data_IF_706755292463
#
_entry.id   IF_706755292463
#
_cell.length_a   1.000
_cell.length_b   1.000
_cell.length_c   1.000
_cell.angle_alpha   90.00
_cell.angle_beta   90.00
_cell.angle_gamma   90.00
#
_symmetry.space_group_name_H-M   'P 1'
#
loop_
_entity.id
_entity.type
_entity.pdbx_description
1 polymer ?
#
# COMPACT_ATOMS: atom_id res chain seq x y z
N UNK A 1 -22.44 -0.99 25.35
CA UNK A 1 -21.53 -1.06 23.92
C UNK A 1 -20.62 -0.34 23.54
N UNK A 2 -19.11 -0.47 23.79
CA UNK A 2 -18.29 -0.05 23.09
C UNK A 2 -19.05 0.78 22.05
N UNK A 3 -17.89 1.75 21.58
CA UNK A 3 -18.10 2.63 20.32
C UNK A 3 -17.15 1.81 19.11
N UNK A 4 -17.88 2.24 17.88
CA UNK A 4 -16.55 1.83 16.85
C UNK A 4 -15.38 2.07 17.28
N UNK A 5 -14.95 3.73 17.37
CA UNK A 5 -13.33 3.96 17.90
C UNK A 5 -13.01 3.27 18.54
N UNK A 6 -13.46 3.11 19.70
CA UNK A 6 -13.38 2.47 21.41
C UNK A 6 -12.81 0.74 20.71
N UNK A 7 -13.73 0.21 19.53
CA UNK A 7 -13.39 -0.93 19.69
C UNK A 7 -11.63 -0.98 18.57
N UNK A 8 -11.51 0.00 17.68
CA UNK A 8 -10.51 0.79 16.19
C UNK A 8 -9.59 0.44 17.51
N UNK A 9 -9.38 1.11 18.55
CA UNK A 9 -8.39 1.97 19.37
C UNK A 9 -7.75 0.29 20.28
N UNK A 10 -8.85 -0.18 21.02
CA UNK A 10 -8.70 -1.45 21.51
C UNK A 10 -7.86 -3.08 20.33
N UNK A 11 -8.43 -2.97 19.42
CA UNK A 11 -7.58 -3.45 18.25
C UNK A 11 -6.56 -3.05 18.29
N UNK A 12 -5.70 -1.95 17.61
CA UNK A 12 -4.39 -1.09 17.40
C UNK A 12 -4.00 -1.24 18.56
N UNK A 13 -3.91 -1.22 20.08
CA UNK A 13 -3.32 -1.51 21.16
C UNK A 13 -3.11 -2.92 21.47
N UNK A 14 -3.75 -4.20 20.98
CA UNK A 14 -3.67 -5.39 21.50
C UNK A 14 -2.66 -5.91 20.17
N UNK A 15 -2.73 -5.51 18.87
CA UNK A 15 -1.78 -5.62 17.52
C UNK A 15 -0.33 -4.72 18.13
N UNK A 16 -0.36 -3.33 18.62
CA UNK A 16 1.17 -2.66 18.85
C UNK A 16 1.59 -3.53 20.39
N UNK A 17 0.94 -3.88 21.04
CA UNK A 17 1.47 -4.45 22.50
C UNK A 17 2.69 -4.88 22.71
N UNK A 18 2.92 -6.13 21.31
CA UNK A 18 4.19 -6.73 21.51
C UNK A 18 5.29 -5.63 21.07
N UNK A 19 5.17 -4.72 20.30
CA UNK A 19 6.05 -3.73 20.32
C UNK A 19 6.43 -2.40 20.62
N UNK A 20 5.46 -2.75 22.11
CA UNK A 20 5.86 -1.70 23.26
C UNK A 20 5.08 -0.26 23.15
N UNK A 21 4.15 -0.50 22.45
CA UNK A 21 3.15 0.48 22.35
C UNK A 21 2.12 1.00 23.83
N UNK A 22 2.19 1.99 23.81
CA UNK A 22 1.73 2.26 24.95
C UNK A 22 0.14 3.07 24.61
N UNK A 23 -0.91 2.38 25.72
CA UNK A 23 -1.91 4.14 25.56
C UNK A 23 -1.64 4.67 25.55
N UNK A 24 -2.32 6.06 24.25
CA UNK A 24 -2.34 7.00 24.61
C UNK A 24 -3.89 7.86 24.16
N UNK A 25 -3.86 8.47 25.65
CA UNK A 25 -5.50 9.64 25.62
C UNK A 25 -5.74 10.41 25.09
N UNK A 26 -4.63 10.82 23.81
CA UNK A 26 -4.82 12.31 23.22
C UNK A 26 -5.51 12.18 22.65
N UNK A 27 -5.32 10.89 21.01
CA UNK A 27 -5.64 11.16 19.90
C UNK A 27 -6.90 9.59 19.62
N UNK A 28 -8.31 10.45 19.00
CA UNK A 28 -9.33 9.91 18.68
C UNK A 28 -8.61 9.42 17.12
N UNK A 29 -9.10 8.12 17.28
CA UNK A 29 -9.11 6.93 15.97
C UNK A 29 -9.45 7.77 14.82
N UNK A 30 -9.02 7.92 13.75
CA UNK A 30 -9.59 8.58 12.56
C UNK A 30 -10.34 7.15 11.79
N UNK A 31 -11.60 7.46 11.88
CA UNK A 31 -12.13 6.45 10.96
C UNK A 31 -13.22 7.79 9.61
N UNK A 32 -13.65 6.83 8.78
CA UNK A 32 -14.51 7.74 8.25
C UNK A 32 -15.74 7.05 8.37
N UNK A 33 -16.56 8.22 8.72
CA UNK A 33 -18.37 8.16 9.43
C UNK A 33 -18.96 7.44 7.95
N UNK A 34 -18.37 7.70 7.03
CA UNK A 34 -18.77 7.44 5.55
C UNK A 34 -18.42 6.25 5.33
N UNK A 35 -19.31 5.06 4.73
CA UNK A 35 -18.90 3.41 4.29
C UNK A 35 -17.98 4.22 2.62
N UNK A 36 -18.77 5.13 2.26
CA UNK A 36 -18.22 5.23 0.67
C UNK A 36 -17.20 5.92 0.35
N UNK A 37 -16.44 6.22 1.40
CA UNK A 37 -15.42 7.29 1.66
C UNK A 37 -14.47 6.09 1.70
N UNK A 38 -14.14 4.79 1.93
CA UNK A 38 -13.09 3.76 1.72
C UNK A 38 -13.31 2.94 0.41
N UNK A 39 -11.82 3.26 -0.03
CA UNK A 39 -11.86 2.47 -1.65
C UNK A 39 -12.22 1.26 -1.59
N UNK A 40 -12.98 1.02 -2.77
CA UNK A 40 -13.85 0.14 -3.52
C UNK A 40 -12.50 -1.12 -3.66
N UNK A 41 -13.10 -2.64 -3.77
CA UNK A 41 -11.98 -3.41 -3.93
C UNK A 41 -11.14 -3.37 -5.40
N UNK A 42 -12.04 -2.54 -6.55
CA UNK A 42 -11.92 -2.47 -8.09
C UNK A 42 -10.73 -1.66 -7.63
N UNK A 43 -10.70 -0.26 -6.98
CA UNK A 43 -9.83 0.55 -7.19
C UNK A 43 -8.48 0.19 -6.22
N UNK A 44 -8.89 -0.81 -5.15
CA UNK A 44 -7.72 -1.11 -4.82
C UNK A 44 -6.62 -2.21 -5.70
N UNK A 45 -7.50 -3.03 -6.13
CA UNK A 45 -6.91 -4.08 -6.69
C UNK A 45 -6.42 -3.73 -8.20
N UNK A 46 -7.02 -2.76 -8.87
CA UNK A 46 -6.09 -1.60 -10.03
C UNK A 46 -4.69 -0.90 -9.39
N UNK A 47 -5.04 -0.20 -8.34
CA UNK A 47 -3.81 0.21 -7.81
C UNK A 47 -2.57 -0.60 -7.54
N UNK A 48 -3.11 -1.84 -6.82
CA UNK A 48 -1.95 -3.22 -6.58
C UNK A 48 -1.33 -3.57 -7.88
N UNK A 49 -2.11 -3.45 -9.20
CA UNK A 49 -1.49 -4.00 -9.75
C UNK A 49 -0.65 -3.32 -10.92
N UNK A 50 -0.92 -1.82 -10.89
CA UNK A 50 -0.05 -0.91 -11.79
C UNK A 50 1.19 -0.76 -10.33
N UNK A 51 1.05 -0.69 -8.78
CA UNK A 51 2.10 -0.35 -8.44
C UNK A 51 3.27 -1.66 -8.67
N UNK A 52 2.43 -3.38 -8.33
CA UNK A 52 3.33 -3.89 -8.32
C UNK A 52 4.44 -3.86 -9.74
N UNK A 53 3.88 -3.44 -11.37
CA UNK A 53 4.44 -3.38 -12.23
C UNK A 53 5.17 -2.04 -12.49
N UNK A 54 5.11 -1.37 -11.88
CA UNK A 54 6.08 -0.07 -11.81
C UNK A 54 7.27 -0.07 -10.97
N UNK A 55 6.75 -0.76 -9.71
CA UNK A 55 8.43 -1.51 -9.00
C UNK A 55 8.97 -2.16 -9.46
N UNK A 56 8.31 -3.49 -10.08
CA UNK A 56 9.33 -4.10 -10.70
C UNK A 56 10.38 -3.83 -11.75
N UNK A 57 9.36 -2.68 -12.54
CA UNK A 57 10.47 -1.92 -13.63
C UNK A 57 11.50 -0.71 -13.01
N UNK A 58 10.73 -0.26 -11.64
CA UNK A 58 11.89 0.74 -11.15
C UNK A 58 13.35 -0.55 -10.30
N UNK A 59 13.13 -1.45 -10.22
CA UNK A 59 14.03 -2.23 -9.38
C UNK A 59 14.74 -2.86 -10.37
N UNK A 60 14.44 -3.04 -12.07
CA UNK A 60 14.88 -3.15 -12.99
C UNK A 60 16.06 -1.93 -13.71
N UNK A 61 15.65 -0.91 -13.68
CA UNK A 61 16.07 0.36 -13.72
C UNK A 61 16.91 0.87 -13.35
N UNK A 62 17.19 0.32 -11.85
CA UNK A 62 18.16 0.24 -11.04
C UNK A 62 19.43 -0.08 -11.42
N UNK A 63 19.25 -0.94 -11.88
CA UNK A 63 20.63 -2.12 -12.40
C UNK A 63 21.13 -1.83 -13.67
N UNK A 64 19.57 -1.14 -14.44
CA UNK A 64 20.72 -0.50 -15.80
C UNK A 64 19.77 -0.29 -16.10
N UNK A 65 19.84 1.37 -16.27
CA UNK A 65 18.93 2.81 -16.38
C UNK A 65 18.62 2.66 -17.58
N UNK A 66 19.08 2.35 -18.85
CA UNK A 66 18.87 2.42 -20.28
C UNK A 66 18.15 1.02 -20.90
N UNK A 67 17.58 0.42 -19.93
CA UNK A 67 17.21 -0.92 -20.71
C UNK A 67 15.89 -0.91 -20.64
N UNK A 68 15.62 -0.28 -22.14
CA UNK A 68 13.98 -0.09 -23.14
C UNK A 68 13.03 -1.18 -23.51
N UNK A 69 13.88 -2.54 -23.39
CA UNK A 69 13.49 -3.38 -23.66
C UNK A 69 12.31 -4.13 -22.72
N UNK A 70 12.85 -3.56 -21.61
CA UNK A 70 12.49 -4.05 -20.12
C UNK A 70 11.60 -2.98 -20.13
N UNK A 71 11.40 -2.16 -20.13
CA UNK A 71 10.19 -0.77 -20.18
C UNK A 71 9.44 -1.64 -21.16
N UNK A 72 9.75 -2.11 -22.68
CA UNK A 72 8.40 -2.32 -23.68
C UNK A 72 7.78 -3.88 -23.18
N UNK A 73 8.56 -4.47 -22.61
CA UNK A 73 7.92 -5.56 -21.97
C UNK A 73 7.07 -5.36 -20.49
N UNK A 74 7.18 -4.05 -19.80
CA UNK A 74 6.52 -4.31 -19.16
C UNK A 74 4.90 -3.05 -18.99
N UNK A 75 5.39 -2.71 -20.21
CA UNK A 75 4.06 -1.92 -20.82
C UNK A 75 3.42 -3.08 -21.17
N UNK A 76 3.90 -3.65 -22.43
CA UNK A 76 3.06 -4.49 -22.64
C UNK A 76 2.12 -5.84 -21.94
N UNK A 77 2.95 -6.30 -20.88
CA UNK A 77 2.55 -6.58 -19.38
C UNK A 77 1.09 -6.01 -18.60
N UNK A 78 1.58 -4.78 -18.40
CA UNK A 78 0.62 -4.01 -17.18
C UNK A 78 -0.52 -3.38 -18.08
N UNK A 79 -0.49 -3.55 -20.00
CA UNK A 79 -1.37 -3.27 -20.66
C UNK A 79 -2.62 -4.89 -20.71
N UNK A 80 -1.67 -5.63 -21.16
CA UNK A 80 -2.43 -7.44 -21.39
C UNK A 80 -3.22 -7.70 -19.93
N UNK A 81 -2.68 -6.80 -18.55
CA UNK A 81 -3.08 -7.31 -17.45
C UNK A 81 -4.28 -6.26 -17.28
N UNK A 82 -4.31 -5.17 -17.76
CA UNK A 82 -5.45 -4.19 -17.67
C UNK A 82 -5.35 -3.47 -17.08
N UNK A 83 -3.66 -2.72 -16.19
CA UNK A 83 -4.17 -1.62 -15.23
C UNK A 83 -3.17 -0.52 -15.72
N UNK A 84 -2.76 -0.39 -17.14
CA UNK A 84 -2.25 0.56 -17.61
C UNK A 84 -2.75 2.05 -17.33
N UNK A 85 -4.00 1.83 -17.77
CA UNK A 85 -4.41 3.40 -16.73
C UNK A 85 -4.88 3.70 -15.56
N UNK A 86 -4.28 2.80 -15.02
CA UNK A 86 -4.45 2.89 -13.05
C UNK A 86 -3.08 3.45 -12.75
N UNK A 87 -1.93 3.53 -13.84
CA UNK A 87 -0.75 4.23 -13.46
C UNK A 87 -0.94 5.54 -12.93
N UNK A 88 0.28 5.97 -12.20
CA UNK A 88 0.53 7.32 -11.70
C UNK A 88 1.45 7.81 -12.68
N UNK A 89 1.22 9.47 -12.56
CA UNK A 89 2.15 10.00 -13.73
C UNK A 89 3.45 9.92 -13.69
N UNK A 90 4.40 9.41 -12.23
CA UNK A 90 5.36 9.41 -12.33
C UNK A 90 5.62 7.60 -12.79
N UNK A 91 4.69 6.97 -12.08
CA UNK A 91 4.87 5.47 -13.17
C UNK A 91 4.71 5.42 -14.53
N UNK A 92 4.30 5.93 -15.31
CA UNK A 92 4.31 6.60 -16.52
C UNK A 92 5.54 6.90 -17.04
N UNK A 93 5.76 7.80 -16.24
CA UNK A 93 7.08 8.89 -17.27
C UNK A 93 8.25 7.47 -17.08
N UNK A 94 8.11 6.50 -16.20
CA UNK A 94 9.30 5.39 -16.08
C UNK A 94 9.28 4.70 -17.00
N UNK A 95 8.05 4.28 -17.74
CA UNK A 95 7.02 3.27 -18.65
C UNK A 95 8.03 4.16 -19.87
N UNK A 96 7.82 5.15 -19.91
CA UNK A 96 8.21 6.10 -21.19
C UNK A 96 9.66 6.68 -21.41
N UNK A 97 10.54 6.62 -20.50
CA UNK A 97 11.53 6.77 -20.63
C UNK A 97 11.94 8.62 -19.79
N UNK A 98 10.95 8.75 -19.72
CA UNK A 98 10.91 10.47 -19.30
C UNK A 98 10.80 11.10 -17.78
N UNK A 99 11.65 9.70 -16.91
CA UNK A 99 11.88 9.84 -15.28
C UNK A 99 13.57 10.46 -15.14
N UNK A 100 13.64 10.78 -13.67
CA UNK A 100 14.64 10.94 -13.24
C UNK A 100 15.09 9.76 -12.03
N UNK A 101 16.50 9.89 -11.94
CA UNK A 101 16.53 8.96 -10.82
C UNK A 101 16.16 9.24 -9.86
N UNK A 102 15.49 9.79 -9.36
CA UNK A 102 14.78 10.25 -8.28
C UNK A 102 13.06 9.75 -8.04
N UNK A 103 12.68 9.96 -9.45
CA UNK A 103 11.33 8.92 -9.49
C UNK A 103 11.20 7.58 -9.72
N UNK A 104 13.02 6.94 -10.35
CA UNK A 104 12.62 5.86 -9.81
C UNK A 104 12.75 5.07 -8.40
N UNK A 105 13.78 5.85 -7.30
CA UNK A 105 14.01 5.23 -6.24
C UNK A 105 12.71 5.69 -4.87
N UNK A 106 11.51 7.03 -5.57
CA UNK A 106 10.31 6.91 -5.23
C UNK A 106 9.39 6.16 -5.72
N UNK A 107 9.52 5.59 -7.02
CA UNK A 107 8.83 4.03 -7.11
C UNK A 107 9.03 2.81 -6.34
N UNK A 108 10.25 2.65 -6.24
CA UNK A 108 10.94 2.15 -5.66
C UNK A 108 10.52 1.87 -3.82
N UNK A 109 10.80 3.22 -3.80
CA UNK A 109 10.29 3.15 -1.94
C UNK A 109 8.91 3.22 -1.88
N UNK A 110 8.20 2.93 -2.65
CA UNK A 110 6.59 2.40 -2.50
C UNK A 110 6.46 0.37 -2.30
N UNK A 111 7.78 0.17 -1.74
CA UNK A 111 6.68 -1.44 -2.29
C UNK A 111 6.50 -1.58 -0.51
N UNK A 112 6.61 -1.03 0.60
CA UNK A 112 5.68 -1.00 1.83
C UNK A 112 4.65 -0.65 1.67
N UNK A 113 4.38 0.54 1.12
CA UNK A 113 2.49 0.74 0.44
C UNK A 113 2.67 -0.49 -0.12
N UNK A 114 2.72 -1.07 -1.46
CA UNK A 114 2.03 -2.29 -2.21
C UNK A 114 1.60 -3.43 -1.45
N UNK A 115 2.83 -3.51 -0.20
CA UNK A 115 2.46 -4.72 0.56
C UNK A 115 1.54 -4.70 1.36
N UNK A 116 1.10 -3.15 2.15
CA UNK A 116 -0.12 -3.02 2.64
C UNK A 116 -1.36 -3.06 1.79
N UNK A 117 -0.98 -2.62 0.92
CA UNK A 117 -2.14 -2.90 -0.15
C UNK A 117 -2.83 -4.26 -1.01
N UNK A 118 -1.35 -4.73 -0.60
CA UNK A 118 -1.90 -6.55 -0.91
C UNK A 118 -2.48 -7.02 0.05
N UNK A 119 -2.08 -6.85 1.33
CA UNK A 119 -2.67 -6.90 2.31
C UNK A 119 -4.23 -7.12 2.55
N UNK A 120 -4.76 -5.84 2.64
CA UNK A 120 -5.77 -5.38 2.42
C UNK A 120 -6.71 -6.01 1.07
N UNK A 121 -6.11 -6.76 0.28
CA UNK A 121 -7.28 -7.87 -0.59
C UNK A 121 -6.97 -9.08 -0.45
N UNK A 122 -6.49 -9.70 1.24
CA UNK A 122 -6.65 -10.73 1.73
C UNK A 122 -5.26 -11.08 1.03
N UNK A 123 -4.80 -10.95 1.25
CA UNK A 123 -3.17 -10.93 0.61
C UNK A 123 -1.86 -11.68 1.53
N UNK A 124 -2.37 -12.08 2.71
CA UNK A 124 -1.28 -12.45 3.54
C UNK A 124 -1.33 -11.86 5.41
N UNK A 125 -0.75 -11.94 5.85
CA UNK A 125 -0.15 -11.87 7.73
C UNK A 125 -0.67 -9.93 7.27
N UNK A 126 -1.33 -9.60 8.37
CA UNK A 126 -1.25 -8.08 8.45
C UNK A 126 0.38 -7.48 8.83
N UNK A 127 0.56 -6.46 8.42
CA UNK A 127 2.34 -6.29 8.79
C UNK A 127 2.22 -5.13 9.70
N UNK A 128 2.06 -5.93 11.01
CA UNK A 128 1.73 -5.29 12.50
C UNK A 128 3.45 -4.87 13.10
N UNK A 129 4.41 -5.83 12.56
CA UNK A 129 5.73 -4.93 13.03
C UNK A 129 6.57 -3.81 12.45
N UNK A 130 6.55 -2.99 12.92
CA UNK A 130 7.38 -1.91 12.72
C UNK A 130 8.73 -1.65 12.14
N UNK A 131 9.24 -2.61 12.78
CA UNK A 131 10.77 -3.19 12.49
C UNK A 131 10.81 -3.91 11.43
N UNK A 132 9.92 -4.80 10.71
CA UNK A 132 10.88 -5.58 9.48
C UNK A 132 10.06 -5.03 8.08
N UNK A 133 10.62 -4.82 7.08
CA UNK A 133 10.14 -4.71 5.75
C UNK A 133 9.26 -6.05 5.64
N UNK A 134 8.28 -5.54 4.81
CA UNK A 134 7.24 -6.69 4.48
C UNK A 134 7.54 -7.64 3.64
N UNK A 135 7.34 -8.80 3.23
CA UNK A 135 7.07 -9.88 2.10
C UNK A 135 6.94 -9.17 0.96
N UNK A 136 7.82 -8.57 0.25
CA UNK A 136 7.23 -7.44 -1.82
C UNK A 136 7.12 -9.00 -2.41
N UNK A 137 7.40 -10.22 -2.23
CA UNK A 137 7.39 -11.10 -3.30
C UNK A 137 6.21 -11.72 -2.97
N UNK A 138 5.84 -11.58 -1.77
CA UNK A 138 4.31 -12.36 -1.20
C UNK A 138 3.46 -11.25 -1.77
N UNK A 139 3.23 -10.22 -1.75
CA UNK A 139 2.64 -8.85 -2.58
C UNK A 139 2.99 -8.96 -3.90
N UNK A 140 3.75 -8.97 -4.48
CA UNK A 140 3.77 -9.15 -6.27
C UNK A 140 3.31 -10.88 -6.84
N UNK A 141 3.05 -12.01 -5.39
CA UNK A 141 2.72 -12.96 -5.96
C UNK A 141 0.85 -13.05 -6.05
N UNK A 142 0.19 -12.16 -5.10
CA UNK A 142 -1.06 -11.57 -5.33
C UNK A 142 -1.34 -10.94 -6.72
N UNK A 143 -0.68 -10.50 -7.45
CA UNK A 143 -0.86 -9.78 -8.82
C UNK A 143 -1.18 -10.64 -9.56
N UNK A 144 0.36 -11.60 -9.55
CA UNK A 144 0.66 -12.50 -10.56
C UNK A 144 0.15 -13.84 -10.89
N UNK A 145 -0.39 -14.10 -9.70
CA UNK A 145 -1.95 -14.99 -9.10
C UNK A 145 -2.78 -14.80 -10.23
N UNK A 146 -3.43 -13.08 -10.06
CA UNK A 146 -4.19 -12.73 -11.25
C UNK A 146 -4.49 -13.24 -12.13
N UNK A 147 -3.61 -13.17 -12.48
CA UNK A 147 -3.10 -13.34 -14.60
C UNK A 147 -3.94 -12.26 -14.98
N UNK A 148 -4.57 -11.45 -14.83
CA UNK A 148 -5.53 -10.53 -15.38
C UNK A 148 -6.16 -9.76 -14.27
N UNK A 149 -6.53 -8.02 -14.45
CA UNK A 149 -6.99 -8.05 -13.14
C UNK A 149 -8.51 -8.28 -12.96
N UNK A 150 -8.85 -8.81 -14.04
CA UNK A 150 -10.65 -9.41 -13.48
C UNK A 150 -10.39 -10.66 -12.67
N UNK A 151 -9.34 -11.10 -12.72
CA UNK A 151 -9.54 -12.23 -12.16
C UNK A 151 -8.66 -12.13 -10.93
N UNK A 152 -8.07 -10.94 -10.98
CA UNK A 152 -7.42 -10.57 -9.37
C UNK A 152 -8.59 -10.04 -8.74
N UNK A 153 -9.87 -9.24 -9.02
CA UNK A 153 -10.49 -8.76 -8.42
C UNK A 153 -12.02 -10.03 -8.31
N UNK A 154 -11.82 -11.18 -8.79
CA UNK A 154 -13.11 -11.94 -8.86
C UNK A 154 -12.50 -13.09 -7.49
N UNK A 155 -10.88 -13.39 -7.39
CA UNK A 155 -10.02 -13.91 -6.03
C UNK A 155 -10.32 -13.37 -4.88
N UNK A 156 -10.17 -11.75 -5.17
CA UNK A 156 -9.90 -11.01 -3.95
C UNK A 156 -10.97 -10.95 -2.98
N UNK A 157 -10.64 -10.70 -1.75
CA UNK A 157 -11.97 -10.38 -0.62
C UNK A 157 -11.14 -9.16 0.12
N UNK A 158 -11.79 -8.10 0.51
CA UNK A 158 -11.51 -7.12 1.43
C UNK A 158 -11.16 -7.77 2.53
N UNK A 159 -9.92 -7.26 3.27
CA UNK A 159 -10.18 -7.29 4.61
C UNK A 159 -11.52 -6.25 5.39
N UNK A 160 -11.69 -7.11 6.13
CA UNK A 160 -12.60 -5.84 7.24
C UNK A 160 -12.49 -4.73 7.32
N UNK A 161 -13.36 -3.88 7.57
CA UNK A 161 -12.94 -2.32 7.41
C UNK A 161 -12.23 -2.34 9.19
N UNK A 162 -13.09 -3.02 10.10
CA UNK A 162 -12.14 -2.41 11.46
C UNK A 162 -10.99 -2.85 11.72
N UNK A 163 -10.34 -3.77 10.65
CA UNK A 163 -8.80 -4.00 10.81
C UNK A 163 -8.06 -3.31 10.04
N UNK A 164 -8.69 -2.96 9.07
CA UNK A 164 -7.77 -1.60 8.26
C UNK A 164 -7.92 -0.33 9.13
N UNK A 165 -9.11 0.14 9.67
CA UNK A 165 -9.17 1.45 10.59
C UNK A 165 -8.50 0.84 11.76
N UNK A 166 -7.98 -0.48 12.40
CA UNK A 166 -6.88 -0.70 13.44
C UNK A 166 -5.72 -0.17 12.37
N UNK A 167 -5.58 -0.92 12.22
CA UNK A 167 -3.81 -0.85 11.12
C UNK A 167 -3.93 0.69 11.16
N UNK A 168 -4.65 1.44 10.53
CA UNK A 168 -4.47 2.79 10.38
C UNK A 168 -4.17 3.73 11.94
N UNK A 169 -5.28 3.01 13.44
CA UNK A 169 -4.57 3.57 13.98
C UNK A 169 -3.36 3.40 14.97
N UNK A 170 -3.43 1.82 14.65
CA UNK A 170 -1.86 1.59 15.05
C UNK A 170 -0.37 2.12 14.40
N UNK A 171 -0.70 2.43 13.02
CA UNK A 171 0.69 3.35 12.37
C UNK A 171 0.86 4.38 13.32
N UNK A 172 -0.39 5.40 13.16
CA UNK A 172 -0.66 6.74 13.95
C UNK A 172 0.48 6.90 15.23
N UNK A 173 0.07 5.79 15.84
CA UNK A 173 0.72 5.91 17.26
C UNK A 173 2.01 5.20 17.29
N UNK A 174 2.45 4.37 16.34
CA UNK A 174 3.71 4.43 16.40
C UNK A 174 4.81 5.09 15.89
N UNK A 175 3.92 5.87 14.72
CA UNK A 175 4.81 7.30 14.25
C UNK A 175 4.75 8.41 15.86
N UNK A 176 3.56 8.54 16.46
CA UNK A 176 3.68 9.47 17.25
C UNK A 176 4.76 9.45 18.23
N UNK A 177 4.65 7.82 18.84
CA UNK A 177 5.67 7.15 19.98
C UNK A 177 6.73 6.89 19.54
N UNK A 178 7.36 6.97 18.37
CA UNK A 178 8.76 6.90 17.71
C UNK A 178 9.05 5.61 17.50
N UNK A 179 8.10 4.73 17.55
CA UNK A 179 8.26 2.95 17.71
C UNK A 179 8.46 2.41 16.16
N UNK A 180 9.46 1.91 16.26
CA UNK A 180 10.29 1.09 15.10
C UNK A 180 10.82 1.69 13.90
N UNK A 181 11.35 1.45 12.96
CA UNK A 181 11.73 1.89 11.79
C UNK A 181 10.71 3.15 11.08
N UNK A 182 10.83 4.05 11.70
CA UNK A 182 9.88 5.47 11.32
C UNK A 182 9.98 5.97 9.40
N UNK A 183 11.10 5.04 8.79
CA UNK A 183 10.90 5.04 7.06
C UNK A 183 9.70 3.90 6.88
N UNK A 184 9.67 2.49 7.27
CA UNK A 184 8.62 1.83 7.20
C UNK A 184 7.53 2.17 7.85
N UNK A 185 7.28 2.74 8.90
CA UNK A 185 6.21 3.05 9.56
C UNK A 185 5.42 4.48 8.94
N UNK A 186 6.26 5.44 7.75
CA UNK A 186 5.84 6.03 8.00
C UNK A 186 5.29 5.65 6.42
N UNK A 187 6.16 4.77 5.48
CA UNK A 187 5.68 3.89 4.23
C UNK A 187 4.42 3.33 4.28
N UNK A 188 4.04 2.75 5.27
CA UNK A 188 2.60 1.92 5.81
C UNK A 188 1.93 3.06 6.09
N UNK A 189 2.05 3.72 6.67
CA UNK A 189 1.00 4.79 7.02
C UNK A 189 0.35 5.61 5.99
N UNK A 190 1.51 5.89 5.16
CA UNK A 190 0.87 6.49 3.69
C UNK A 190 -0.36 5.51 3.34
N UNK A 191 0.31 4.48 3.18
CA UNK A 191 -0.70 3.51 2.55
C UNK A 191 -2.06 3.23 2.81
N UNK A 192 -2.15 3.18 4.03
CA UNK A 192 -3.33 3.07 5.11
C UNK A 192 -4.32 4.47 4.83
N UNK A 193 -3.33 5.34 5.24
CA UNK A 193 -4.27 6.53 4.99
C UNK A 193 -4.77 6.87 3.26
N UNK A 194 -4.14 6.62 2.59
CA UNK A 194 -4.56 6.26 0.93
C UNK A 194 -6.12 5.53 1.01
N UNK A 195 -6.35 4.51 2.02
CA UNK A 195 -7.64 4.05 1.82
C UNK A 195 -8.82 4.90 1.83
N UNK A 196 -8.60 5.79 2.54
CA UNK A 196 -9.36 7.51 3.44
C UNK A 196 -9.22 8.20 2.67
N UNK A 197 -8.71 8.44 1.53
CA UNK A 197 -9.02 10.00 0.59
C UNK A 197 -8.98 9.55 -0.97
N UNK A 198 -9.47 10.36 -1.56
CA UNK A 198 -9.83 10.25 -2.68
C UNK A 198 -8.72 10.51 -4.09
N UNK A 199 -7.55 10.70 -3.38
CA UNK A 199 -6.06 11.01 -4.58
C UNK A 199 -5.88 9.08 -4.47
N UNK A 200 -5.69 8.91 -5.96
CA UNK A 200 -5.24 7.60 -6.40
C UNK A 200 -3.72 7.59 -6.37
N UNK A 201 -2.84 8.34 -5.70
CA UNK A 201 -1.16 8.60 -5.91
C UNK A 201 -1.00 8.75 -4.24
N UNK A 202 -0.69 6.98 -3.57
CA UNK A 202 -0.07 7.55 -2.17
C UNK A 202 1.07 8.26 -2.33
N UNK A 203 2.16 8.61 -3.13
CA UNK A 203 3.08 9.76 -2.90
C UNK A 203 3.13 11.08 -2.89
N UNK A 204 1.72 11.38 -3.31
CA UNK A 204 0.73 13.35 -2.72
C UNK A 204 0.31 12.86 -1.67
N UNK A 205 0.17 12.18 -0.58
CA UNK A 205 -0.65 12.21 0.28
C UNK A 205 0.42 13.20 1.45
N UNK A 206 -0.01 14.40 2.02
CA UNK A 206 0.91 14.93 2.88
C UNK A 206 -0.08 14.94 4.52
N UNK A 207 0.71 14.46 5.17
CA UNK A 207 0.51 14.89 6.78
C UNK A 207 0.90 15.99 7.43
#
# INVERSE_FOLDING_TARGET
>A
MSTLQEQVRERALALGAPFGLVPDKVTVPIMSEDPESVKGLSVIARRLGAASFAIRLANALLVDEDDDETRATIRETSRNYGVDYDMTQREISLLHGDNTERDIEDVKGSEEAMAVVAWALNGGPAPVDPTKPSDIDAAHNVVIRGEHIQKLMEQAELVPQLEVAALIDLYRLYAEQGIGDQKLVRARRVALEWFLVRENDWLRIRF
#
